data_IF_469140188365
#
_entry.id   IF_469140188365
#
_cell.length_a   1.000
_cell.length_b   1.000
_cell.length_c   1.000
_cell.angle_alpha   90.00
_cell.angle_beta   90.00
_cell.angle_gamma   90.00
#
_symmetry.space_group_name_H-M   'P 1'
#
loop_
_entity.id
_entity.type
_entity.pdbx_description
1 polymer ?
#
# COMPACT_ATOMS: atom_id res chain seq x y z
N UNK A 1 -1.81 9.69 13.85
CA UNK A 1 -1.14 9.19 13.01
C UNK A 1 -1.40 7.97 11.99
N UNK A 2 -1.99 8.00 11.13
CA UNK A 2 -1.97 6.94 10.19
C UNK A 2 -1.02 6.04 9.77
N UNK A 3 -1.36 4.80 8.98
CA UNK A 3 0.00 4.06 8.66
C UNK A 3 0.93 5.02 7.38
N UNK A 4 0.20 5.24 7.05
CA UNK A 4 0.64 6.54 5.71
C UNK A 4 1.66 7.83 6.50
N UNK A 5 1.06 8.38 7.20
CA UNK A 5 2.06 9.49 7.90
C UNK A 5 3.16 8.68 8.35
N UNK A 6 3.05 7.50 9.62
CA UNK A 6 4.37 7.13 9.61
C UNK A 6 5.13 6.78 9.00
N UNK A 7 4.98 6.05 7.83
CA UNK A 7 5.85 5.70 6.86
C UNK A 7 6.74 7.17 6.05
N UNK A 8 5.58 8.06 5.84
CA UNK A 8 6.18 9.41 5.30
C UNK A 8 7.45 9.56 6.32
N UNK A 9 7.01 10.31 7.83
CA UNK A 9 7.83 10.32 8.41
C UNK A 9 9.16 9.71 8.82
N UNK A 10 8.83 7.95 8.43
CA UNK A 10 10.30 7.68 8.71
C UNK A 10 10.98 7.63 7.23
N UNK A 11 10.32 7.80 5.59
CA UNK A 11 10.97 8.17 4.66
C UNK A 11 11.85 9.39 4.59
N UNK A 12 11.62 10.71 5.29
CA UNK A 12 11.64 11.57 5.58
C UNK A 12 13.55 11.86 6.39
N UNK A 13 13.49 10.35 7.57
CA UNK A 13 14.64 10.09 8.07
C UNK A 13 15.64 9.19 7.50
N UNK A 14 15.18 8.79 6.06
CA UNK A 14 16.24 7.97 5.57
C UNK A 14 16.26 6.80 5.34
N UNK A 15 14.61 6.35 5.51
CA UNK A 15 14.35 5.09 6.08
C UNK A 15 13.61 4.31 4.42
N UNK A 16 13.68 5.41 3.32
CA UNK A 16 12.47 4.97 2.30
C UNK A 16 12.97 3.67 1.39
N UNK A 17 13.88 3.31 1.40
CA UNK A 17 13.87 1.73 0.41
C UNK A 17 12.87 1.01 1.03
N UNK A 18 13.47 0.30 2.62
CA UNK A 18 12.48 -0.61 3.29
C UNK A 18 10.73 0.01 3.31
N UNK A 19 10.86 0.85 3.45
CA UNK A 19 9.10 1.57 3.53
C UNK A 19 8.17 1.53 2.21
N UNK A 20 8.93 1.83 0.90
CA UNK A 20 8.78 1.25 -0.11
C UNK A 20 8.40 -0.15 -0.54
N UNK A 21 9.69 -0.54 -0.05
CA UNK A 21 9.53 -2.21 -0.27
C UNK A 21 8.47 -3.26 0.64
N UNK A 22 8.31 -2.55 2.21
CA UNK A 22 7.02 -3.25 2.38
C UNK A 22 5.60 -2.68 1.85
N UNK A 23 5.75 -1.74 1.74
CA UNK A 23 4.34 -1.10 0.57
C UNK A 23 3.97 -2.50 0.00
N UNK A 24 4.91 -1.97 -1.31
CA UNK A 24 5.23 -3.18 -2.52
C UNK A 24 4.48 -4.38 -1.83
N UNK A 25 5.02 -5.04 -0.91
CA UNK A 25 4.67 -6.20 -0.65
C UNK A 25 3.13 -6.17 0.13
N UNK A 26 2.57 -5.47 0.61
CA UNK A 26 1.26 -5.57 1.31
C UNK A 26 0.53 -5.36 0.36
N UNK A 27 0.83 -4.64 -1.00
CA UNK A 27 -0.10 -4.57 -2.46
C UNK A 27 -0.15 -5.86 -3.11
N UNK A 28 1.34 -6.03 -2.99
CA UNK A 28 1.13 -7.64 -3.47
C UNK A 28 0.35 -8.76 -2.80
N UNK A 29 0.52 -8.79 -1.56
CA UNK A 29 -0.28 -9.61 -0.80
C UNK A 29 -2.09 -9.47 -1.30
N UNK A 30 -1.91 -8.30 -1.07
CA UNK A 30 -3.65 -7.98 -1.55
C UNK A 30 -4.51 -8.40 -2.60
N UNK A 31 -3.16 -7.94 -3.46
CA UNK A 31 -4.02 -8.37 -5.13
C UNK A 31 -3.88 -9.83 -5.51
N UNK A 32 -2.40 -10.55 -4.17
CA UNK A 32 -3.27 -12.29 -4.29
C UNK A 32 -4.61 -12.89 -3.86
N UNK A 33 -4.87 -11.89 -2.83
CA UNK A 33 -6.33 -12.29 -1.88
C UNK A 33 -6.92 -11.97 -2.95
N UNK A 34 -6.98 -10.85 -4.00
CA UNK A 34 -8.33 -10.14 -4.58
C UNK A 34 -8.09 -11.38 -5.76
N UNK A 35 -7.65 -11.53 -5.98
CA UNK A 35 -7.70 -12.63 -7.59
C UNK A 35 -7.99 -13.97 -6.78
N UNK A 36 -8.09 -14.53 -5.57
CA UNK A 36 -8.47 -15.82 -5.11
C UNK A 36 -9.48 -15.58 -4.42
N UNK A 37 -10.40 -14.22 -4.54
CA UNK A 37 -11.60 -13.65 -3.79
C UNK A 37 -13.06 -14.21 -4.94
N UNK A 38 -13.76 -14.81 -4.45
CA UNK A 38 -14.96 -15.65 -4.99
C UNK A 38 -15.93 -14.84 -4.70
N UNK A 39 -15.85 -14.13 -3.59
CA UNK A 39 -16.90 -13.14 -3.06
C UNK A 39 -17.05 -11.76 -3.60
N UNK A 40 -18.19 -11.08 -4.64
CA UNK A 40 -17.99 -10.44 -5.31
C UNK A 40 -17.82 -8.41 -4.37
N UNK A 41 -18.62 -8.85 -3.16
CA UNK A 41 -18.94 -7.52 -2.26
C UNK A 41 -17.28 -7.53 -1.95
N UNK A 42 -16.98 -8.77 -1.12
CA UNK A 42 -14.88 -8.38 -0.73
C UNK A 42 -14.24 -8.23 -1.18
N UNK A 43 -14.27 -8.66 -3.25
CA UNK A 43 -13.31 -8.17 -4.05
C UNK A 43 -13.74 -6.57 -4.34
N UNK A 44 -14.72 -5.81 -4.14
CA UNK A 44 -14.73 -4.49 -4.20
C UNK A 44 -14.24 -3.77 -3.46
N UNK A 45 -14.64 -4.21 -1.65
CA UNK A 45 -14.13 -3.61 -1.07
C UNK A 45 -12.24 -3.87 -0.75
N UNK A 46 -11.29 -5.06 -1.50
CA UNK A 46 -10.26 -5.26 -1.77
C UNK A 46 -9.92 -4.10 -2.66
N UNK A 47 -10.24 -4.08 -3.93
CA UNK A 47 -10.33 -3.28 -5.29
C UNK A 47 -10.24 -1.33 -4.48
N UNK A 48 -11.15 -0.92 -3.88
CA UNK A 48 -11.46 0.04 -3.17
C UNK A 48 -9.72 0.44 -2.16
N UNK A 49 -9.34 -0.41 -1.23
CA UNK A 49 -8.43 -0.38 -1.08
C UNK A 49 -6.87 -0.42 -1.32
N UNK A 50 -6.81 -1.30 -2.18
CA UNK A 50 -6.13 -1.34 -3.38
C UNK A 50 -5.17 -0.05 -3.99
N UNK A 51 -6.37 0.84 -4.65
CA UNK A 51 -6.42 1.68 -5.01
C UNK A 51 -6.44 2.89 -3.75
N UNK A 52 -6.58 2.65 -2.85
CA UNK A 52 -6.10 3.45 -2.03
C UNK A 52 -4.57 3.83 -1.89
N UNK A 53 -4.20 2.34 -1.27
CA UNK A 53 -2.53 2.23 -0.90
C UNK A 53 -2.05 2.35 -2.23
N UNK A 54 -2.56 1.70 -3.72
CA UNK A 54 -1.66 2.53 -4.53
C UNK A 54 -1.35 3.84 -5.00
N UNK A 55 -2.29 4.75 -4.61
CA UNK A 55 -2.09 6.32 -4.90
C UNK A 55 -1.01 6.69 -3.57
N UNK A 56 -1.25 6.15 -2.16
CA UNK A 56 -0.64 6.17 -0.81
C UNK A 56 1.08 5.71 -1.24
N UNK A 57 1.23 4.95 -2.09
CA UNK A 57 2.52 4.21 -2.69
C UNK A 57 3.51 5.25 -3.71
N UNK A 58 2.50 5.65 -4.55
CA UNK A 58 2.75 6.71 -5.47
C UNK A 58 3.77 7.84 -5.18
N UNK A 59 2.38 8.52 -4.03
CA UNK A 59 3.19 9.69 -3.32
C UNK A 59 3.99 9.24 -2.40
N UNK A 60 4.59 8.03 -1.30
CA UNK A 60 5.60 8.06 -0.81
C UNK A 60 7.21 7.81 -1.81
N UNK A 61 6.50 6.93 -3.37
CA UNK A 61 7.41 7.05 -4.29
C UNK A 61 7.85 8.55 -5.06
N UNK A 62 7.33 9.48 -5.32
CA UNK A 62 7.60 10.96 -5.65
C UNK A 62 8.72 11.53 -4.97
N UNK A 63 8.47 11.02 -3.47
CA UNK A 63 9.27 11.87 -2.39
C UNK A 63 10.73 11.05 -2.37
N UNK A 64 10.81 9.82 -2.89
CA UNK A 64 12.53 9.02 -3.05
C UNK A 64 13.25 9.52 -4.25
#
# INVERSE_FOLDING_TARGET
>A
MTKFEKDYYEMLKGAGRYILKKRMEEIKELKKEQRSCKNRFRFQCICQTLSRLEWEYEALEGLY
#
